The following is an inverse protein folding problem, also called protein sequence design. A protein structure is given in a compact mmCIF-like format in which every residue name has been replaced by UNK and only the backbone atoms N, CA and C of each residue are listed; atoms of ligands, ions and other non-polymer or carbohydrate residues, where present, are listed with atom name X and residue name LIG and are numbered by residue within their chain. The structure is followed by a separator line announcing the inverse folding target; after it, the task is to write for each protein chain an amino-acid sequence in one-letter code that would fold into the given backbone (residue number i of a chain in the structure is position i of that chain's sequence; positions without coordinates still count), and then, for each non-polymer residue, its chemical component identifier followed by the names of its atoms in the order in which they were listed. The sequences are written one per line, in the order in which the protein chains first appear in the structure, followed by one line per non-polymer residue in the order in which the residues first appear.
data_IF_120960110023
#
_entry.id   IF_120960110023
#
_cell.length_a   1.000
_cell.length_b   1.000
_cell.length_c   1.000
_cell.angle_alpha   90.00
_cell.angle_beta   90.00
_cell.angle_gamma   90.00
#
_symmetry.space_group_name_H-M   'P 1'
#
loop_
_entity.id
_entity.type
_entity.pdbx_description
1 polymer ?
#
# COMPACT_ATOMS: atom_id res chain seq x y z
N UNK A 1 -19.60 27.70 -59.49
CA UNK A 1 -20.32 28.52 -58.29
C UNK A 1 -21.18 26.85 -57.95
N UNK A 2 -20.39 25.87 -58.01
CA UNK A 2 -19.93 25.21 -56.54
C UNK A 2 -21.34 25.21 -55.26
N UNK A 3 -20.99 23.68 -55.06
CA UNK A 3 -21.67 22.94 -54.29
C UNK A 3 -20.77 21.50 -53.76
N UNK A 4 -19.82 21.16 -53.38
CA UNK A 4 -19.21 20.04 -53.27
C UNK A 4 -18.47 20.32 -51.41
N UNK A 5 -19.76 20.96 -50.59
CA UNK A 5 -19.15 20.45 -49.40
C UNK A 5 -18.44 19.23 -48.45
N UNK A 6 -17.40 19.53 -48.74
CA UNK A 6 -16.14 18.23 -47.71
C UNK A 6 -16.72 17.90 -46.40
N UNK A 7 -17.06 16.95 -46.07
CA UNK A 7 -17.24 16.19 -45.05
C UNK A 7 -16.04 16.14 -44.46
N UNK A 8 -15.54 16.89 -43.77
CA UNK A 8 -14.32 16.83 -43.22
C UNK A 8 -14.31 15.77 -42.33
N UNK A 9 -14.22 14.66 -42.26
CA UNK A 9 -14.03 13.76 -40.93
C UNK A 9 -12.49 14.10 -40.50
N UNK A 10 -12.48 14.13 -38.89
CA UNK A 10 -11.78 14.61 -37.99
C UNK A 10 -10.52 14.04 -38.06
N UNK A 11 -9.13 13.84 -38.70
CA UNK A 11 -8.38 13.38 -38.81
C UNK A 11 -7.49 12.86 -36.81
N UNK A 12 -8.68 12.38 -36.06
CA UNK A 12 -8.14 12.33 -34.90
C UNK A 12 -7.45 10.66 -34.98
N UNK A 13 -6.06 10.65 -34.49
CA UNK A 13 -4.96 9.45 -34.52
C UNK A 13 -5.56 8.63 -33.69
N UNK A 14 -5.26 6.87 -34.45
CA UNK A 14 -6.67 6.18 -33.85
C UNK A 14 -5.77 6.03 -31.97
N UNK A 15 -4.90 6.71 -31.78
CA UNK A 15 -4.53 6.52 -30.32
C UNK A 15 -5.14 7.56 -29.32
N UNK A 16 -5.90 8.18 -30.20
CA UNK A 16 -6.61 9.67 -29.51
C UNK A 16 -7.66 8.88 -28.64
N UNK A 17 -7.63 8.46 -27.60
CA UNK A 17 -8.53 8.23 -26.58
C UNK A 17 -8.97 9.65 -26.09
N UNK A 18 -9.95 9.53 -26.62
CA UNK A 18 -11.26 11.00 -25.82
C UNK A 18 -11.40 10.54 -24.27
N UNK A 19 -11.03 11.20 -23.40
CA UNK A 19 -11.18 11.21 -22.10
C UNK A 19 -12.34 11.07 -22.30
N UNK A 20 -13.30 9.71 -21.47
CA UNK A 20 -14.50 9.99 -20.72
C UNK A 20 -14.95 10.80 -20.01
N UNK A 21 -15.76 11.66 -20.44
CA UNK A 21 -16.35 12.92 -19.20
C UNK A 21 -16.66 11.90 -18.40
N UNK A 22 -15.32 12.28 -17.56
CA UNK A 22 -16.15 11.74 -15.91
C UNK A 22 -16.80 12.64 -15.29
N UNK A 23 -17.88 12.54 -15.16
CA UNK A 23 -19.00 13.35 -14.84
C UNK A 23 -19.21 13.58 -13.66
N UNK A 24 -18.92 15.00 -12.77
CA UNK A 24 -18.53 15.39 -11.42
C UNK A 24 -18.60 14.93 -10.31
N UNK A 25 -19.96 13.98 -10.37
CA UNK A 25 -20.23 12.67 -9.18
C UNK A 25 -18.91 12.00 -9.12
N UNK A 26 -18.59 11.32 -10.35
CA UNK A 26 -18.30 10.16 -10.63
C UNK A 26 -16.51 10.65 -10.14
N UNK A 27 -16.21 11.94 -10.27
CA UNK A 27 -14.96 12.18 -9.74
C UNK A 27 -14.87 12.66 -8.11
N UNK A 28 -16.26 13.44 -7.57
CA UNK A 28 -16.57 13.42 -6.22
C UNK A 28 -16.56 12.08 -5.76
N UNK A 29 -16.96 10.67 -6.10
CA UNK A 29 -16.65 9.59 -5.33
C UNK A 29 -15.40 8.89 -5.47
N UNK A 30 -14.37 9.16 -6.53
CA UNK A 30 -13.30 8.81 -6.89
C UNK A 30 -12.52 9.55 -5.53
N UNK A 31 -12.45 10.44 -5.41
CA UNK A 31 -12.13 11.48 -4.05
C UNK A 31 -12.57 10.96 -2.85
N UNK A 32 -14.00 10.64 -2.74
CA UNK A 32 -14.09 9.79 -1.15
C UNK A 32 -14.08 8.64 -0.99
N UNK A 33 -13.40 7.76 -2.69
CA UNK A 33 -13.16 6.30 -2.43
C UNK A 33 -11.82 6.66 -1.80
N UNK A 34 -11.01 7.67 -2.58
CA UNK A 34 -9.48 8.03 -1.70
C UNK A 34 -9.08 8.08 -0.65
N UNK A 35 -9.73 9.37 -0.17
CA UNK A 35 -9.92 9.70 1.45
C UNK A 35 -10.83 8.47 2.57
N UNK A 36 -11.59 7.81 2.21
CA UNK A 36 -12.02 6.72 2.40
C UNK A 36 -10.27 5.82 2.76
N UNK A 37 -9.86 5.54 2.09
CA UNK A 37 -8.74 4.54 1.72
C UNK A 37 -7.91 5.07 2.93
N UNK A 38 -7.06 6.69 2.25
CA UNK A 38 -6.68 7.38 3.56
C UNK A 38 -6.60 6.56 5.25
N UNK A 39 -8.34 7.23 5.30
CA UNK A 39 -8.70 6.34 6.44
C UNK A 39 -8.12 5.19 7.15
N UNK A 40 -8.84 4.17 6.29
CA UNK A 40 -8.54 3.26 6.55
C UNK A 40 -7.11 2.99 6.98
N UNK A 41 -6.27 3.49 5.85
CA UNK A 41 -4.70 2.79 6.21
C UNK A 41 -4.17 3.64 7.65
N UNK A 42 -4.74 4.94 7.99
CA UNK A 42 -4.27 5.07 8.57
C UNK A 42 -5.07 4.75 10.25
N UNK A 43 -6.46 4.45 10.23
CA UNK A 43 -6.68 3.68 11.33
C UNK A 43 -6.00 2.10 11.42
N UNK A 44 -5.26 1.86 10.13
CA UNK A 44 -4.53 0.85 10.15
C UNK A 44 -3.24 0.75 11.10
N UNK A 45 -2.46 1.84 10.96
CA UNK A 45 -1.32 1.81 12.08
C UNK A 45 -1.58 2.45 13.20
N UNK A 46 -3.31 3.02 13.61
CA UNK A 46 -3.13 3.01 15.06
C UNK A 46 -3.42 1.73 15.41
N UNK A 47 -4.55 0.77 14.54
CA UNK A 47 -4.56 -0.36 15.08
C UNK A 47 -3.05 -1.48 15.44
N UNK A 48 -2.55 -1.08 14.70
CA UNK A 48 -1.07 -1.87 14.30
C UNK A 48 -0.12 -1.39 15.69
N UNK A 49 -0.29 -0.23 16.08
CA UNK A 49 -0.01 0.04 17.57
C UNK A 49 -0.39 -0.30 18.70
N UNK A 50 -1.65 0.15 18.37
CA UNK A 50 -2.81 -0.23 19.76
C UNK A 50 -2.30 -1.71 20.09
N UNK A 51 -2.22 -2.86 19.09
CA UNK A 51 -2.47 -4.32 18.94
C UNK A 51 -0.83 -4.32 20.06
N UNK A 52 0.22 -3.65 19.19
CA UNK A 52 1.40 -4.03 19.92
C UNK A 52 1.50 -3.50 21.14
N UNK A 53 1.33 -2.72 21.66
CA UNK A 53 1.09 -2.69 23.20
C UNK A 53 -0.32 -3.25 23.79
N UNK A 54 -0.89 -3.84 23.20
CA UNK A 54 -1.84 -4.51 24.10
C UNK A 54 -1.95 -5.84 24.46
N UNK A 55 -2.53 -6.58 25.41
CA UNK A 55 -2.24 -8.18 25.78
C UNK A 55 -2.46 -9.01 25.05
N UNK A 56 -3.25 -8.86 23.75
CA UNK A 56 -3.58 -9.48 22.37
C UNK A 56 -2.00 -9.81 21.82
N UNK A 57 -2.29 -11.38 21.75
CA UNK A 57 -1.68 -12.08 20.94
C UNK A 57 -0.97 -11.30 19.36
N UNK A 58 0.22 -11.69 19.13
CA UNK A 58 0.57 -11.25 17.41
C UNK A 58 -0.29 -12.73 16.54
N UNK A 59 0.13 -13.92 17.40
CA UNK A 59 -1.37 -14.74 16.30
C UNK A 59 -2.32 -14.25 15.98
N UNK A 60 -3.39 -14.45 17.05
CA UNK A 60 -4.59 -13.30 17.55
C UNK A 60 -4.94 -12.09 15.94
N UNK A 61 -3.67 -11.34 16.34
CA UNK A 61 -3.52 -10.41 15.24
C UNK A 61 -3.47 -10.72 13.95
N UNK A 62 -2.42 -11.69 13.78
CA UNK A 62 -2.56 -12.32 12.37
C UNK A 62 -3.73 -13.38 11.78
N UNK A 63 -4.38 -13.84 12.34
CA UNK A 63 -5.13 -14.16 12.40
C UNK A 63 -6.97 -13.45 11.82
N UNK A 64 -6.86 -12.42 12.94
CA UNK A 64 -7.64 -11.45 12.15
C UNK A 64 -7.42 -10.28 11.20
N UNK A 65 -5.63 -10.51 11.03
CA UNK A 65 -5.50 -9.93 9.71
C UNK A 65 -6.19 -11.07 8.37
N UNK A 66 -5.68 -12.16 8.56
CA UNK A 66 -5.66 -12.78 7.33
C UNK A 66 -6.43 -14.40 7.68
N UNK A 67 -7.23 -14.94 8.34
CA UNK A 67 -7.59 -15.90 8.43
C UNK A 67 -9.50 -14.94 8.37
N UNK A 68 -9.33 -14.07 8.90
CA UNK A 68 -10.89 -13.42 8.57
C UNK A 68 -11.27 -13.03 6.97
N UNK A 69 -10.00 -12.07 6.21
CA UNK A 69 -10.38 -12.31 4.76
C UNK A 69 -10.13 -13.39 4.38
N UNK A 70 -9.46 -14.04 4.18
CA UNK A 70 -9.00 -15.34 4.22
C UNK A 70 -10.10 -16.73 3.92
N UNK A 71 -11.01 -16.50 4.93
CA UNK A 71 -12.11 -17.26 4.91
C UNK A 71 -13.16 -16.56 4.30
N UNK A 72 -13.57 -15.30 4.21
CA UNK A 72 -14.34 -14.84 3.51
C UNK A 72 -13.84 -14.79 1.79
N UNK A 73 -12.83 -15.01 1.64
CA UNK A 73 -12.19 -15.07 0.05
C UNK A 73 -11.99 -16.28 -0.58
N UNK A 74 -12.28 -17.55 0.66
CA UNK A 74 -11.79 -18.39 0.06
C UNK A 74 -12.66 -19.16 -1.17
N UNK A 75 -13.59 -19.22 -1.21
CA UNK A 75 -14.29 -18.96 -2.47
C UNK A 75 -14.06 -18.61 -3.70
N UNK A 76 -13.69 -17.50 -3.79
CA UNK A 76 -13.18 -16.70 -4.79
C UNK A 76 -11.94 -17.18 -5.07
N UNK A 77 -10.34 -17.92 -4.58
CA UNK A 77 -9.50 -18.48 -4.54
C UNK A 77 -9.85 -19.83 -5.46
N UNK A 78 -10.74 -20.70 -4.54
CA UNK A 78 -11.63 -21.68 -5.32
C UNK A 78 -11.96 -21.92 -6.93
N UNK A 79 -12.86 -20.75 -6.95
CA UNK A 79 -13.42 -20.60 -8.37
C UNK A 79 -12.17 -19.81 -9.14
N UNK A 80 -11.36 -19.28 -9.17
CA UNK A 80 -10.39 -18.35 -9.80
C UNK A 80 -9.01 -19.13 -9.88
N UNK A 81 -8.86 -20.66 -9.22
CA UNK A 81 -7.69 -21.03 -8.88
C UNK A 81 -6.88 -21.51 -10.26
N UNK A 82 -7.89 -22.10 -11.66
CA UNK A 82 -7.35 -21.89 -12.77
C UNK A 82 -6.26 -20.54 -13.42
N UNK A 83 -6.98 -19.54 -13.02
CA UNK A 83 -6.01 -18.37 -13.11
C UNK A 83 -5.08 -18.31 -12.16
N UNK A 84 -5.15 -18.42 -11.07
CA UNK A 84 -4.13 -17.76 -9.95
C UNK A 84 -3.12 -18.88 -10.04
N UNK A 85 -3.23 -20.30 -10.39
CA UNK A 85 -1.98 -21.12 -10.78
C UNK A 85 -1.55 -21.06 -11.98
N UNK A 86 -1.83 -20.24 -12.92
CA UNK A 86 -1.15 -20.28 -14.20
C UNK A 86 -0.29 -18.79 -14.01
N UNK A 87 -0.05 -18.19 -13.17
CA UNK A 87 0.78 -17.17 -12.45
C UNK A 87 2.19 -17.52 -12.32
N UNK A 88 3.25 -16.78 -12.29
CA UNK A 88 4.53 -17.31 -12.08
C UNK A 88 4.43 -17.34 -10.52
N UNK A 89 5.00 -18.68 -9.89
CA UNK A 89 4.79 -18.86 -8.24
C UNK A 89 5.68 -17.77 -7.71
N UNK A 90 6.95 -17.30 -8.29
CA UNK A 90 8.30 -16.64 -8.01
C UNK A 90 6.87 -15.25 -7.63
N UNK A 91 6.01 -14.75 -8.60
CA UNK A 91 4.79 -13.94 -8.32
C UNK A 91 3.96 -14.09 -7.30
N UNK A 92 3.48 -15.22 -7.01
CA UNK A 92 2.77 -15.63 -6.21
C UNK A 92 3.66 -15.58 -4.13
N UNK A 93 5.17 -16.16 -4.57
CA UNK A 93 4.97 -16.18 -3.71
C UNK A 93 5.88 -14.75 -2.88
N UNK A 94 6.11 -13.65 -3.78
CA UNK A 94 6.23 -12.37 -3.64
C UNK A 94 4.99 -11.81 -2.99
N UNK A 95 3.47 -12.10 -3.28
CA UNK A 95 2.76 -11.63 -2.65
C UNK A 95 2.43 -12.30 -1.36
N UNK A 96 2.20 -13.69 -1.14
CA UNK A 96 2.32 -14.23 0.14
C UNK A 96 3.47 -13.74 1.04
N UNK A 97 4.35 -13.36 0.92
CA UNK A 97 5.32 -13.23 1.47
C UNK A 97 5.62 -11.31 2.06
N UNK A 98 5.36 -10.96 0.76
CA UNK A 98 5.49 -9.08 0.52
C UNK A 98 4.50 -8.56 1.06
N UNK A 99 3.26 -9.35 1.44
CA UNK A 99 2.08 -8.42 2.44
C UNK A 99 1.20 -9.21 3.28
N UNK A 100 2.29 -10.55 3.50
CA UNK A 100 1.30 -11.75 4.60
C UNK A 100 2.09 -11.09 5.55
N UNK A 101 2.26 -12.55 6.32
CA UNK A 101 2.95 -12.62 7.73
C UNK A 101 3.86 -11.70 7.99
N UNK A 102 5.04 -12.34 7.21
CA UNK A 102 6.02 -11.71 7.52
C UNK A 102 6.28 -10.17 7.43
N UNK A 103 5.48 -9.52 6.71
CA UNK A 103 5.33 -8.26 6.23
C UNK A 103 4.23 -7.78 7.52
N UNK A 104 3.40 -7.95 8.16
CA UNK A 104 3.05 -7.97 9.34
C UNK A 104 3.51 -7.64 10.35
N UNK A 105 4.15 -8.48 10.30
CA UNK A 105 4.97 -9.16 11.80
C UNK A 105 6.24 -7.59 11.74
N UNK A 106 6.97 -7.88 10.95
CA UNK A 106 7.62 -6.78 10.97
C UNK A 106 7.22 -5.43 11.59
N UNK A 107 5.99 -5.15 10.76
CA UNK A 107 5.32 -4.29 11.38
C UNK A 107 4.73 -4.09 12.73
N UNK A 108 4.03 -5.26 13.32
CA UNK A 108 3.60 -5.23 14.12
C UNK A 108 4.65 -4.87 15.57
N UNK A 109 5.81 -5.68 15.27
CA UNK A 109 7.00 -5.66 16.06
C UNK A 109 7.90 -4.14 16.34
N UNK A 110 7.60 -3.72 15.23
CA UNK A 110 7.84 -2.46 14.47
C UNK A 110 7.81 -1.62 15.52
N UNK A 111 6.46 -1.66 15.22
CA UNK A 111 4.98 -0.57 16.53
C UNK A 111 5.31 -1.47 18.07
N UNK A 112 5.77 -2.02 18.37
CA UNK A 112 6.10 -2.49 19.29
C UNK A 112 7.30 -1.37 20.23
N UNK A 113 8.24 -0.90 19.68
CA UNK A 113 9.24 -0.10 19.58
C UNK A 113 9.35 1.65 18.74
N UNK A 114 8.52 1.93 18.08
CA UNK A 114 8.48 3.20 17.62
C UNK A 114 7.07 3.23 17.44
N UNK A 115 7.02 5.09 17.02
CA UNK A 115 5.93 5.54 17.18
C UNK A 115 4.64 5.57 15.94
N UNK A 116 3.66 5.70 15.50
CA UNK A 116 2.80 5.74 14.65
C UNK A 116 3.44 6.72 13.40
N UNK A 117 3.75 7.64 13.63
CA UNK A 117 4.33 8.54 13.12
C UNK A 117 5.35 8.41 12.09
N UNK A 118 6.48 7.05 12.77
CA UNK A 118 7.43 6.49 11.96
C UNK A 118 7.34 5.38 11.23
N UNK A 119 6.20 4.22 11.75
CA UNK A 119 5.73 3.05 11.21
C UNK A 119 4.88 4.05 9.44
N UNK A 120 3.55 4.55 10.21
CA UNK A 120 3.23 4.98 8.92
C UNK A 120 4.01 5.96 7.72
N UNK A 121 5.39 6.21 7.95
CA UNK A 121 5.58 7.03 7.17
C UNK A 121 6.99 6.17 6.28
N UNK A 122 7.51 5.14 6.76
CA UNK A 122 8.54 4.61 6.78
C UNK A 122 7.90 3.39 5.64
N UNK A 123 7.08 2.73 6.00
CA UNK A 123 6.51 1.39 5.03
C UNK A 123 5.78 2.08 3.65
N UNK A 124 5.03 3.02 3.79
CA UNK A 124 4.58 3.51 2.30
C UNK A 124 5.66 4.22 1.79
N UNK A 125 6.25 5.43 2.73
CA UNK A 125 6.83 6.22 2.32
C UNK A 125 8.12 5.96 1.68
N UNK A 126 9.28 4.39 2.10
CA UNK A 126 10.03 4.13 1.29
C UNK A 126 9.84 3.44 0.74
N UNK A 127 8.62 2.57 -0.15
CA UNK A 127 8.37 1.79 -0.89
C UNK A 127 8.81 2.11 -2.11
N UNK A 128 8.46 3.25 -2.87
CA UNK A 128 8.68 4.01 -3.95
C UNK A 128 10.16 3.75 -3.88
N UNK A 129 10.81 3.49 -3.09
CA UNK A 129 13.04 3.39 -2.89
C UNK A 129 12.86 2.67 -4.04
N UNK A 130 12.14 1.29 -3.13
CA UNK A 130 12.69 -0.28 -3.15
C UNK A 130 11.99 -0.43 -4.27
N UNK A 131 11.08 -0.29 -4.70
CA UNK A 131 10.18 -0.66 -6.09
C UNK A 131 10.89 0.34 -7.06
N UNK A 132 11.52 1.28 -7.00
CA UNK A 132 12.41 1.93 -8.02
C UNK A 132 13.51 0.98 -8.17
N UNK A 133 14.15 0.89 -6.97
CA UNK A 133 15.68 -0.06 -6.96
C UNK A 133 15.48 -1.48 -7.65
N UNK A 134 14.23 -1.98 -7.60
CA UNK A 134 14.36 -3.47 -7.68
C UNK A 134 13.74 -3.10 -9.50
N UNK A 135 12.68 -2.24 -9.70
CA UNK A 135 12.90 -2.13 -11.17
C UNK A 135 13.97 -1.85 -11.72
N UNK A 136 14.75 -0.88 -11.65
CA UNK A 136 16.27 -0.49 -12.53
C UNK A 136 16.85 -1.82 -12.24
N UNK A 137 16.80 -2.54 -11.34
CA UNK A 137 18.04 -3.36 -11.62
C UNK A 137 17.30 -4.61 -11.80
N UNK A 138 16.20 -5.18 -11.94
CA UNK A 138 15.48 -5.90 -12.62
C UNK A 138 15.23 -5.88 -14.15
N UNK A 139 14.11 -4.62 -14.04
CA UNK A 139 13.95 -4.59 -15.40
C UNK A 139 14.39 -3.52 -16.44
N UNK A 140 15.49 -3.02 -15.74
CA UNK A 140 16.60 -2.00 -16.68
C UNK A 140 15.81 -1.15 -17.29
N UNK A 141 14.84 -0.43 -15.96
CA UNK A 141 13.87 0.98 -16.63
C UNK A 141 14.11 2.23 -16.77
N UNK A 142 14.30 3.13 -17.44
CA UNK A 142 15.12 4.06 -17.48
C UNK A 142 14.24 5.13 -16.31
N UNK A 143 14.87 5.66 -15.43
CA UNK A 143 14.15 6.96 -14.25
C UNK A 143 14.30 8.56 -14.91
N UNK A 144 12.91 9.10 -15.10
CA UNK A 144 12.47 10.17 -15.15
C UNK A 144 13.14 11.15 -14.21
N UNK A 145 13.80 12.12 -14.34
CA UNK A 145 14.13 13.35 -13.81
C UNK A 145 13.64 13.86 -12.11
N UNK A 146 12.31 14.11 -12.52
CA UNK A 146 11.35 13.91 -11.48
C UNK A 146 11.22 13.15 -10.37
N UNK A 147 10.84 11.93 -10.69
CA UNK A 147 11.19 11.10 -10.09
C UNK A 147 12.36 10.94 -9.06
N UNK A 148 13.55 11.05 -10.02
CA UNK A 148 14.78 11.05 -9.59
C UNK A 148 15.04 11.87 -8.09
N UNK A 149 14.04 13.31 -8.13
CA UNK A 149 14.33 14.32 -7.23
C UNK A 149 13.45 13.83 -6.25
N UNK A 150 12.44 13.09 -6.46
CA UNK A 150 11.42 13.00 -5.48
C UNK A 150 11.82 11.81 -4.75
N UNK A 151 12.38 10.70 -5.05
CA UNK A 151 13.58 9.33 -4.36
C UNK A 151 14.41 10.41 -3.79
N UNK A 152 15.10 10.98 -4.03
CA UNK A 152 16.49 11.65 -3.24
C UNK A 152 15.55 12.46 -2.10
N UNK A 153 14.61 13.10 -2.49
CA UNK A 153 13.70 14.04 -1.23
C UNK A 153 13.35 12.65 -0.09
N UNK A 154 12.82 11.34 -0.70
CA UNK A 154 12.58 10.06 0.19
C UNK A 154 13.26 9.52 0.90
N UNK A 155 14.93 9.18 0.38
CA UNK A 155 16.12 8.67 0.96
C UNK A 155 16.19 10.02 1.84
N UNK A 156 16.55 11.37 1.56
CA UNK A 156 16.84 12.26 2.55
C UNK A 156 16.04 12.02 3.96
N UNK A 157 14.55 12.22 3.51
CA UNK A 157 13.70 12.09 5.19
C UNK A 157 13.76 10.39 5.89
N UNK A 158 14.02 9.74 5.22
CA UNK A 158 14.44 7.75 5.72
C UNK A 158 15.74 8.46 6.61
N UNK A 159 16.52 8.92 6.06
CA UNK A 159 18.21 8.98 6.86
C UNK A 159 17.73 10.11 7.98
N UNK A 160 17.06 10.84 8.00
CA UNK A 160 17.04 12.14 9.05
C UNK A 160 15.74 11.27 9.90
N UNK A 161 14.97 10.20 9.65
CA UNK A 161 14.36 9.56 10.57
C UNK A 161 15.41 8.47 11.30
N UNK A 162 16.01 7.51 10.61
CA UNK A 162 17.14 6.76 10.74
C UNK A 162 18.01 7.35 11.87
N UNK A 163 18.77 8.42 11.58
CA UNK A 163 19.50 8.93 11.97
C UNK A 163 19.00 9.40 13.20
N UNK A 164 18.11 10.24 13.92
CA UNK A 164 17.34 11.04 15.13
C UNK A 164 17.11 9.56 15.44
N UNK A 165 16.55 8.26 15.29
CA UNK A 165 16.34 7.34 15.58
C UNK A 165 17.15 6.77 16.47
N UNK A 166 18.39 6.36 16.23
CA UNK A 166 19.41 5.94 16.77
C UNK A 166 20.09 6.31 17.65
N UNK A 167 20.10 7.83 18.01
CA UNK A 167 20.41 9.04 18.69
C UNK A 167 19.86 8.92 19.52
N UNK A 168 18.03 8.60 19.75
CA UNK A 168 17.22 8.52 20.82
C UNK A 168 17.39 7.46 21.30
N UNK A 169 17.44 6.15 21.23
CA UNK A 169 17.41 5.24 21.16
C UNK A 169 17.76 3.95 20.45
N UNK A 170 18.30 3.05 20.46
CA UNK A 170 18.59 1.92 20.08
C UNK A 170 17.48 0.98 19.78
N UNK A 171 16.65 0.64 20.72
CA UNK A 171 14.99 0.51 20.66
C UNK A 171 14.06 1.17 19.48
N UNK A 172 14.23 2.69 19.37
CA UNK A 172 13.47 3.35 18.06
C UNK A 172 14.03 3.23 16.78
N UNK A 173 15.53 3.10 16.81
CA UNK A 173 16.10 2.71 15.59
C UNK A 173 15.87 1.21 15.10
N UNK A 174 15.73 0.37 16.25
CA UNK A 174 15.46 -0.61 15.32
C UNK A 174 14.27 -1.40 14.95
N UNK A 175 13.10 -0.37 15.58
CA UNK A 175 11.90 -0.24 15.77
C UNK A 175 11.22 -0.05 13.85
N UNK A 176 12.38 1.13 13.84
CA UNK A 176 12.45 2.39 11.96
C UNK A 176 13.11 0.45 11.01
N UNK A 177 14.16 0.33 11.59
CA UNK A 177 14.38 -1.06 10.59
C UNK A 177 13.69 -1.58 10.28
N UNK A 178 12.78 -2.14 11.22
CA UNK A 178 11.72 -2.99 10.92
C UNK A 178 10.76 -2.98 9.89
N UNK A 179 10.11 -1.32 10.22
CA UNK A 179 9.53 -0.66 8.90
C UNK A 179 10.59 -0.58 7.79
N UNK A 180 11.22 -0.50 7.50
CA UNK A 180 12.28 -0.65 6.30
C UNK A 180 12.12 -1.75 5.54
N UNK A 181 12.13 -3.10 6.57
CA UNK A 181 11.73 -4.29 6.02
C UNK A 181 11.25 -4.60 5.23
N UNK A 182 10.12 -3.97 6.04
CA UNK A 182 8.44 -4.63 5.71
C UNK A 182 7.91 -3.52 4.31
N UNK A 183 8.63 -2.00 4.43
CA UNK A 183 8.90 -1.66 2.87
C UNK A 183 9.27 -2.30 2.19
N UNK A 184 10.27 -2.53 2.35
CA UNK A 184 10.81 -4.08 0.68
C UNK A 184 10.03 -5.38 0.42
N UNK A 185 9.17 -5.64 1.85
CA UNK A 185 8.39 -6.77 1.35
C UNK A 185 7.05 -6.15 0.71
N UNK A 186 6.61 -4.22 1.04
CA UNK A 186 5.52 -4.09 0.20
C UNK A 186 5.93 -3.79 -1.11
N UNK A 187 7.06 -3.48 -1.37
CA UNK A 187 7.40 -3.46 -3.14
C UNK A 187 7.78 -4.77 -3.46
N UNK A 188 8.06 -5.42 -2.97
CA UNK A 188 8.28 -6.90 -3.78
C UNK A 188 6.20 -7.42 -3.77
N UNK A 189 5.61 -7.41 -3.11
CA UNK A 189 4.34 -7.75 -3.34
C UNK A 189 3.36 -6.33 -4.40
N UNK A 190 3.88 -5.39 -4.15
CA UNK A 190 3.36 -4.08 -5.26
C UNK A 190 3.88 -4.43 -6.72
N UNK A 191 5.26 -5.03 -6.91
CA UNK A 191 5.80 -5.83 -7.91
C UNK A 191 5.17 -6.78 -8.08
N UNK A 192 4.95 -7.80 -7.65
CA UNK A 192 4.64 -9.36 -7.82
C UNK A 192 3.09 -9.52 -8.50
N UNK A 193 2.16 -8.24 -7.55
CA UNK A 193 0.89 -7.62 -8.27
C UNK A 193 0.84 -7.41 -9.07
N UNK A 194 1.51 -6.34 -9.89
CA UNK A 194 1.81 -5.63 -11.04
C UNK A 194 2.16 -6.60 -12.06
N UNK A 195 3.01 -8.07 -12.08
CA UNK A 195 3.47 -8.55 -13.23
C UNK A 195 2.28 -9.68 -12.99
N UNK A 196 1.78 -10.08 -11.89
CA UNK A 196 0.91 -10.90 -12.19
C UNK A 196 -0.43 -10.97 -12.82
N UNK A 197 -0.73 -10.11 -13.04
CA UNK A 197 -2.14 -9.52 -13.85
C UNK A 197 -3.45 -10.11 -13.21
N UNK A 198 -3.03 -10.32 -12.28
CA UNK A 198 -4.52 -10.64 -10.96
C UNK A 198 -5.05 -9.29 -10.56
N UNK A 199 -6.55 -9.57 -10.62
CA UNK A 199 -7.67 -8.15 -10.19
C UNK A 199 -7.60 -8.23 -8.56
N UNK A 200 -7.98 -6.93 -8.16
CA UNK A 200 -7.18 -6.50 -6.51
C UNK A 200 -8.09 -7.86 -5.51
N UNK A 201 -9.08 -8.72 -5.77
CA UNK A 201 -9.58 -9.65 -4.94
C UNK A 201 -9.30 -10.61 -5.26
N UNK A 202 -8.26 -10.65 -6.23
CA UNK A 202 -7.86 -12.08 -6.69
C UNK A 202 -6.30 -12.41 -5.92
N UNK A 203 -5.83 -10.87 -5.89
CA UNK A 203 -4.38 -10.66 -5.03
C UNK A 203 -4.64 -10.76 -3.58
N UNK A 204 -5.66 -10.06 -3.31
CA UNK A 204 -6.13 -10.33 -1.31
C UNK A 204 -6.51 -11.31 -1.74
N UNK A 205 -7.04 -12.43 -1.94
CA UNK A 205 -6.90 -13.59 -1.83
C UNK A 205 -5.65 -14.46 -1.57
N UNK A 206 -4.82 -14.51 -2.39
CA UNK A 206 -3.56 -14.77 -2.92
C UNK A 206 -2.91 -14.48 -1.72
N UNK A 207 -2.54 -13.82 -1.42
CA UNK A 207 -2.58 -13.19 0.26
C UNK A 207 -3.18 -13.65 1.47
N UNK A 208 -4.65 -13.35 1.53
CA UNK A 208 -5.25 -13.99 3.01
C UNK A 208 -5.43 -15.13 2.93
N UNK A 209 -5.83 -16.03 2.02
CA UNK A 209 -5.96 -17.18 2.46
C UNK A 209 -4.66 -18.75 2.72
N UNK A 210 -3.50 -18.38 1.72
CA UNK A 210 -2.54 -18.96 2.35
C UNK A 210 -2.24 -18.69 4.16
N UNK A 211 -1.90 -17.70 3.98
CA UNK A 211 -1.71 -16.53 5.48
C UNK A 211 -2.63 -17.02 6.53
N UNK A 212 -3.60 -16.86 6.69
CA UNK A 212 -4.82 -17.49 7.20
C UNK A 212 -4.81 -18.45 7.31
N UNK A 213 -4.64 -19.62 6.56
CA UNK A 213 -4.54 -21.28 6.98
C UNK A 213 -3.41 -21.99 7.58
N UNK A 214 -1.98 -20.71 6.98
CA UNK A 214 -0.99 -21.25 8.14
C UNK A 214 -0.94 -20.56 9.43
N UNK A 215 -1.52 -19.52 9.83
CA UNK A 215 -1.71 -18.96 10.85
C UNK A 215 -2.77 -19.54 11.71
N UNK A 216 -3.82 -20.02 11.15
CA UNK A 216 -4.76 -21.09 11.68
C UNK A 216 -4.36 -22.52 12.13
N UNK A 217 -3.60 -23.55 11.04
CA UNK A 217 -2.49 -24.51 11.36
C UNK A 217 -1.61 -24.39 12.81
N UNK A 218 -0.70 -23.21 12.68
CA UNK A 218 -0.28 -22.98 13.54
C UNK A 218 -0.98 -22.99 15.12
N UNK A 219 -2.10 -22.26 14.86
CA UNK A 219 -2.94 -22.24 16.23
C UNK A 219 -3.21 -24.41 16.87
N UNK A 220 -4.03 -24.75 15.65
CA UNK A 220 -4.55 -25.72 15.80
C UNK A 220 -3.41 -27.10 15.96
N UNK A 221 -2.31 -26.78 15.28
CA UNK A 221 -1.03 -27.83 15.32
C UNK A 221 -0.23 -27.69 15.81
N UNK A 222 0.37 -26.64 16.37
CA UNK A 222 1.75 -26.21 16.88
C UNK A 222 1.60 -25.35 19.03
N UNK A 223 2.40 -25.23 18.85
CA UNK A 223 1.94 -24.01 20.02
C UNK A 223 1.39 -23.06 20.85
N UNK A 224 0.95 -22.40 19.64
CA UNK A 224 0.06 -21.46 18.94
C UNK A 224 -0.51 -21.36 20.43
N UNK A 225 -0.74 -20.04 21.12
CA UNK A 225 -1.55 -20.12 22.62
C UNK A 225 -2.45 -18.57 21.83
N UNK A 226 -3.98 -18.66 21.86
CA UNK A 226 -4.56 -17.67 21.36
C UNK A 226 -4.88 -16.83 22.99
N UNK A 227 -4.90 -15.59 22.98
CA UNK A 227 -4.81 -14.38 24.23
C UNK A 227 -6.53 -14.48 24.38
N UNK A 228 -7.19 -14.58 23.18
CA UNK A 228 -8.77 -13.93 23.13
C UNK A 228 -9.38 -14.70 24.90
N UNK A 229 -9.32 -16.03 24.82
CA UNK A 229 -9.90 -16.48 25.90
C UNK A 229 -10.09 -16.02 27.40
N UNK A 230 -8.49 -15.37 27.41
CA UNK A 230 -8.13 -14.22 28.39
C UNK A 230 -9.06 -13.00 28.54
N UNK A 231 -9.28 -12.70 27.16
CA UNK A 231 -9.55 -11.19 27.22
C UNK A 231 -10.84 -10.94 27.25
N UNK A 232 -11.22 -9.65 27.53
CA UNK A 232 -12.67 -9.69 27.26
C UNK A 232 -12.98 -9.21 25.57
N UNK A 233 -14.27 -9.20 25.10
CA UNK A 233 -14.36 -9.12 23.58
C UNK A 233 -14.16 -7.51 23.58
N UNK A 234 -14.30 -7.05 24.46
CA UNK A 234 -14.50 -5.09 24.43
C UNK A 234 -12.76 -5.26 24.04
N UNK A 235 -11.75 -5.78 24.21
CA UNK A 235 -10.78 -5.56 24.26
C UNK A 235 -10.31 -6.11 22.21
N UNK A 236 -10.69 -6.91 22.32
CA UNK A 236 -9.76 -7.54 20.44
C UNK A 236 -11.02 -7.47 19.77
N UNK A 237 -12.23 -7.26 19.55
CA UNK A 237 -13.39 -7.12 18.78
C UNK A 237 -13.18 -5.57 18.01
N UNK A 238 -12.17 -4.30 18.31
CA UNK A 238 -12.02 -3.22 17.33
C UNK A 238 -10.86 -3.70 16.46
N UNK A 239 -9.50 -4.92 17.29
CA UNK A 239 -8.97 -4.90 16.41
C UNK A 239 -9.30 -5.80 15.37
N UNK A 240 -10.46 -6.67 15.51
CA UNK A 240 -10.95 -7.51 14.44
C UNK A 240 -11.48 -6.62 13.04
N UNK A 241 -12.34 -5.90 13.59
CA UNK A 241 -13.31 -5.09 12.70
C UNK A 241 -12.32 -4.23 11.85
N UNK A 242 -11.36 -3.94 12.43
CA UNK A 242 -10.24 -2.87 11.40
C UNK A 242 -9.10 -4.14 10.71
N UNK A 243 -8.36 -4.92 11.49
CA UNK A 243 -8.01 -5.53 10.77
C UNK A 243 -8.30 -6.72 9.44
N UNK A 244 -9.37 -7.61 10.15
CA UNK A 244 -9.89 -8.11 9.41
C UNK A 244 -11.32 -7.65 8.33
N UNK A 245 -11.72 -6.85 9.05
CA UNK A 245 -12.89 -6.04 8.12
C UNK A 245 -12.40 -4.92 7.53
N UNK A 246 -11.65 -3.95 7.70
CA UNK A 246 -11.75 -2.57 7.21
C UNK A 246 -10.00 -2.85 6.26
N UNK A 247 -9.50 -3.01 7.08
CA UNK A 247 -8.19 -3.32 6.27
C UNK A 247 -8.08 -4.86 5.09
N UNK A 248 -8.49 -5.34 5.65
CA UNK A 248 -8.38 -6.67 5.32
C UNK A 248 -9.37 -7.00 3.85
N UNK A 249 -10.19 -6.65 3.81
CA UNK A 249 -11.67 -6.53 2.69
C UNK A 249 -11.82 -5.26 2.21
N UNK A 250 -11.96 -4.10 2.92
CA UNK A 250 -12.62 -2.58 2.44
C UNK A 250 -11.42 -1.95 1.73
N UNK A 251 -10.11 -1.98 2.19
CA UNK A 251 -9.19 -0.87 1.92
C UNK A 251 -9.15 -1.21 -0.23
N UNK A 252 -8.69 -2.28 -0.41
CA UNK A 252 -8.76 -3.39 -1.34
C UNK A 252 -9.69 -2.32 -2.32
N UNK A 253 -10.74 -2.50 -1.94
CA UNK A 253 -12.16 -2.11 -2.86
C UNK A 253 -12.00 -0.59 -3.31
N UNK A 254 -12.06 -0.03 -1.70
CA UNK A 254 -11.63 1.79 -1.87
C UNK A 254 -10.55 2.73 -2.80
N UNK A 255 -9.65 1.89 -2.76
CA UNK A 255 -8.42 1.82 -3.66
C UNK A 255 -8.71 1.57 -5.30
N UNK A 256 -9.00 0.42 -5.08
CA UNK A 256 -9.92 -0.01 -6.88
C UNK A 256 -10.93 1.16 -7.54
N UNK A 257 -11.72 1.11 -6.40
CA UNK A 257 -12.82 2.30 -7.51
C UNK A 257 -11.79 3.49 -7.14
N UNK A 258 -10.97 4.39 -6.03
CA UNK A 258 -10.15 5.35 -6.15
C UNK A 258 -9.61 5.51 -7.93
N UNK A 259 -8.43 4.23 -8.27
CA UNK A 259 -7.91 4.42 -9.17
C UNK A 259 -9.09 3.74 -10.28
N UNK A 260 -10.08 3.24 -10.64
CA UNK A 260 -11.44 3.45 -11.56
C UNK A 260 -11.57 4.89 -12.14
N UNK A 261 -11.78 5.75 -10.76
CA UNK A 261 -12.15 6.93 -11.05
C UNK A 261 -11.47 8.04 -11.45
N UNK A 262 -10.18 8.01 -10.90
CA UNK A 262 -8.95 9.22 -10.84
C UNK A 262 -7.71 9.12 -11.13
N UNK A 263 -8.24 7.50 -11.92
CA UNK A 263 -6.33 7.09 -12.06
C UNK A 263 -5.64 6.55 -11.15
N UNK A 264 -4.56 5.89 -11.50
CA UNK A 264 -3.94 5.63 -10.39
C UNK A 264 -2.64 7.01 -9.42
N UNK A 265 -2.22 7.64 -10.73
CA UNK A 265 -1.29 8.86 -10.46
C UNK A 265 -2.14 9.65 -8.96
N UNK A 266 -3.29 10.39 -9.01
CA UNK A 266 -4.24 11.28 -8.54
C UNK A 266 -4.66 9.81 -7.09
N UNK A 267 -4.84 9.03 -7.21
CA UNK A 267 -5.10 8.04 -6.52
C UNK A 267 -3.88 8.07 -5.46
N UNK A 268 -2.79 7.74 -5.89
CA UNK A 268 -1.51 7.66 -5.36
C UNK A 268 -1.21 9.18 -4.51
N UNK A 269 -1.59 10.18 -5.34
CA UNK A 269 -1.22 11.97 -4.46
C UNK A 269 -2.30 11.38 -3.14
N UNK A 270 -3.25 11.28 -3.34
CA UNK A 270 -4.24 11.57 -2.33
C UNK A 270 -4.29 10.61 -1.19
N UNK A 271 -3.33 8.93 -1.65
CA UNK A 271 -2.62 8.13 -0.81
C UNK A 271 -1.35 8.45 0.00
N UNK A 272 -0.66 9.74 -0.24
CA UNK A 272 0.51 9.83 0.47
C UNK A 272 -0.14 10.93 1.46
N UNK A 273 -1.31 11.32 1.98
CA UNK A 273 -1.90 11.67 3.33
C UNK A 273 -1.78 11.02 3.98
N UNK A 274 -1.69 9.32 3.88
CA UNK A 274 -2.00 8.57 4.69
C UNK A 274 -0.91 8.82 6.25
N UNK A 275 0.20 8.70 6.06
CA UNK A 275 1.35 9.38 6.77
C UNK A 275 0.71 10.61 7.94
N UNK A 276 0.45 11.23 7.13
CA UNK A 276 -0.09 12.67 7.48
C UNK A 276 -1.01 12.65 8.40
N UNK A 277 -2.00 11.99 8.16
CA UNK A 277 -3.22 11.70 8.89
C UNK A 277 -3.28 10.18 9.86
N UNK A 278 -2.17 9.65 9.96
CA UNK A 278 -1.99 8.68 10.86
C UNK A 278 -1.38 9.49 11.66
N UNK A 279 -0.35 10.10 11.88
CA UNK A 279 0.66 10.77 12.81
C UNK A 279 -0.33 11.74 13.60
N UNK A 280 -1.41 12.68 12.88
CA UNK A 280 -2.44 13.48 13.32
C UNK A 280 -3.55 12.59 14.58
N UNK A 281 -3.71 11.17 14.07
CA UNK A 281 -4.93 10.71 14.74
C UNK A 281 -4.02 9.60 15.54
N UNK A 282 -3.03 9.58 15.61
CA UNK A 282 -2.07 8.97 17.01
C UNK A 282 -1.70 9.88 17.73
N UNK A 283 -1.19 11.25 17.09
CA UNK A 283 -1.66 12.53 18.58
C UNK A 283 -2.62 12.77 19.08
N UNK A 284 -3.78 12.62 18.36
CA UNK A 284 -4.82 13.11 19.18
C UNK A 284 -5.63 12.06 20.07
N UNK A 285 -5.40 10.33 19.53
CA UNK A 285 -5.78 9.23 20.10
C UNK A 285 -5.13 8.77 20.76
N UNK A 286 -4.04 8.70 20.82
CA UNK A 286 -2.69 7.43 21.22
C UNK A 286 -1.32 8.61 22.18
N UNK A 287 -2.08 9.71 22.30
CA UNK A 287 -1.35 10.70 22.76
C UNK A 287 0.25 10.53 22.89
N UNK A 288 0.71 10.44 21.77
CA UNK A 288 2.13 10.05 20.38
C UNK A 288 2.51 11.19 20.41
N UNK A 289 3.96 12.27 21.56
CA UNK A 289 4.71 13.06 21.00
C UNK A 289 4.96 12.95 19.87
N UNK A 290 5.19 14.15 18.87
CA UNK A 290 5.65 14.36 18.43
C UNK A 290 7.22 15.37 17.82
N UNK A 291 8.11 14.54 17.79
CA UNK A 291 9.37 15.29 17.80
C UNK A 291 9.39 16.38 16.30
N UNK A 292 10.70 17.57 16.13
CA UNK A 292 10.50 18.16 14.92
C UNK A 292 11.34 17.44 13.90
N UNK A 293 12.36 16.68 14.08
CA UNK A 293 12.62 15.56 13.29
C UNK A 293 11.65 14.47 12.82
N UNK A 294 10.93 14.36 13.08
CA UNK A 294 9.99 13.31 13.05
C UNK A 294 9.30 14.29 11.79
N UNK A 295 8.83 15.36 12.10
CA UNK A 295 8.10 16.19 11.10
C UNK A 295 8.59 16.13 9.98
N UNK A 296 9.59 16.54 10.04
CA UNK A 296 11.03 16.90 8.77
C UNK A 296 11.13 15.50 8.50
N UNK A 297 11.40 14.47 8.89
CA UNK A 297 11.75 13.06 8.00
C UNK A 297 9.93 13.11 7.53
N UNK A 298 9.08 13.06 8.21
CA UNK A 298 7.69 13.06 7.15
C UNK A 298 7.25 13.77 6.15
N UNK A 299 7.23 15.37 6.38
CA UNK A 299 7.36 15.74 5.02
C UNK A 299 8.02 15.58 4.13
N UNK A 300 9.69 15.27 4.40
CA UNK A 300 10.60 14.88 3.15
C UNK A 300 9.81 13.76 2.19
N UNK A 301 10.08 12.79 3.09
CA UNK A 301 8.98 11.83 2.91
C UNK A 301 7.74 11.76 1.83
N UNK A 302 6.38 12.52 2.49
CA UNK A 302 5.51 13.02 1.93
C UNK A 302 5.47 13.36 0.84
N UNK A 303 6.30 15.13 0.46
CA UNK A 303 6.45 15.33 -0.65
C UNK A 303 7.53 14.54 -1.63
N UNK A 304 8.46 14.00 -1.10
CA UNK A 304 9.01 12.92 -1.96
C UNK A 304 8.56 12.14 -2.94
N UNK A 305 7.26 11.27 -2.01
CA UNK A 305 6.44 10.84 -2.82
C UNK A 305 5.94 11.50 -3.98
N UNK A 306 5.00 12.43 -3.65
CA UNK A 306 4.28 13.25 -4.61
C UNK A 306 4.72 13.72 -5.68
N UNK A 307 6.19 14.21 -5.35
CA UNK A 307 6.94 14.68 -6.64
C UNK A 307 7.55 13.27 -7.53
N UNK A 308 7.66 11.80 -6.86
CA UNK A 308 8.09 10.92 -7.61
C UNK A 308 6.96 10.67 -8.46
N UNK A 309 5.66 10.81 -8.03
CA UNK A 309 3.96 10.29 -8.14
C UNK A 309 4.18 10.10 -9.96
N UNK A 310 4.91 11.11 -10.50
CA UNK A 310 4.40 11.71 -11.58
C UNK A 310 3.49 13.16 -12.01
N UNK A 311 2.59 13.47 -10.93
CA UNK A 311 2.37 14.54 -10.58
C UNK A 311 2.55 16.12 -11.13
N UNK A 312 3.64 16.38 -10.88
CA UNK A 312 4.66 17.17 -11.12
C UNK A 312 5.04 17.69 -12.46
N UNK A 313 5.26 16.36 -13.16
CA UNK A 313 6.04 16.33 -14.46
C UNK A 313 4.83 16.18 -15.58
N UNK A 314 3.55 15.69 -15.32
CA UNK A 314 2.72 15.32 -16.18
C UNK A 314 1.75 16.54 -16.47
N UNK A 315 1.84 17.37 -15.60
CA UNK A 315 1.09 18.54 -16.10
C UNK A 315 0.39 18.64 -17.28
N UNK A 316 -1.08 19.20 -17.67
CA UNK A 316 -1.71 18.73 -19.17
C UNK A 316 -1.27 18.45 -20.39
N UNK A 317 0.30 19.56 -20.90
CA UNK A 317 0.73 19.78 -21.93
C UNK A 317 1.88 18.14 -22.11
N UNK A 318 2.03 17.38 -21.33
CA UNK A 318 3.18 16.21 -21.29
C UNK A 318 2.55 14.61 -21.55
N UNK A 319 1.58 14.70 -22.10
CA UNK A 319 1.31 13.24 -22.41
C UNK A 319 2.75 12.68 -23.44
N UNK A 320 4.27 12.08 -23.07
CA UNK A 320 4.60 11.79 -23.97
C UNK A 320 4.84 10.12 -24.44
N UNK A 321 4.76 10.31 -26.12
CA UNK A 321 4.14 9.04 -26.83
C UNK A 321 4.83 8.14 -26.33
N UNK A 322 4.25 6.70 -25.67
CA UNK A 322 4.65 5.76 -25.70
C UNK A 322 4.98 5.15 -26.80
N UNK A 323 5.58 4.88 -27.95
CA UNK A 323 4.82 4.47 -29.56
C UNK A 323 5.67 2.92 -28.93
N UNK A 324 4.60 1.96 -28.87
CA UNK A 324 4.58 0.59 -28.89
C UNK A 324 4.99 0.02 -30.42
N UNK A 325 6.41 0.12 -30.33
CA UNK A 325 7.20 -0.68 -31.60
C UNK A 325 6.60 -2.62 -31.39
N UNK A 326 5.83 -2.72 -32.00
CA UNK A 326 5.17 -4.05 -32.45
C UNK A 326 6.25 -5.21 -32.99
N UNK A 327 6.71 -6.10 -32.13
CA UNK A 327 7.84 -6.74 -31.75
C UNK A 327 7.87 -7.29 -33.67
N UNK A 328 8.85 -7.35 -34.38
CA UNK A 328 9.02 -7.81 -36.00
C UNK A 328 9.32 -9.49 -35.45
N UNK A 329 8.37 -10.18 -35.66
CA UNK A 329 8.58 -11.51 -36.19
C UNK A 329 8.40 -12.58 -35.25
#
# INVERSE_FOLDING_TARGET
MSALQSFAVSRLPLTHVSPLPIDADQRLLGVCAALAAVLIWSTYFLSLRQGALSPIGRLDLTLFRYGVPGLVLLPLLWRRWTVIRAVNPLWLAGMVLGAGVPFFLLGAVGMSWAPVAHGSTLIPGAAPLFVTFIAVLVFRQPLGRWRCGGLVAVLAGVICLLWNGWRDSATLGMGQLMFLWASLMWAVFTLSVRQSGLAPLEATAVVTVPNGLAAGLYLLLGPGESTLPDLSPITWLPQLLVQGGLVGLGSGLMVGLAIRRLGAEAASVLGSLTPVSATLLALWWLDEAISLPTLMGLGLVTLGVIAASGWLGNGPGIRRRVAFHPARR
#
